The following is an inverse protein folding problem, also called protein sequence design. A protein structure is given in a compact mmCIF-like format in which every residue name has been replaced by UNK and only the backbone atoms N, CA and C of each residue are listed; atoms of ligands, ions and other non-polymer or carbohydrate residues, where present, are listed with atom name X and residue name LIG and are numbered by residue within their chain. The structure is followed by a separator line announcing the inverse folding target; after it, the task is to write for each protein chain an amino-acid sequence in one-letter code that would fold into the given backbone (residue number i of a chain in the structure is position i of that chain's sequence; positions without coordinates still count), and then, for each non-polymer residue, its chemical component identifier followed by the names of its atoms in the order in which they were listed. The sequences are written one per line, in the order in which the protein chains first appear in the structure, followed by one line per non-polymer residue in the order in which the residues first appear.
data_IF_016068234219
#
_entry.id   IF_016068234219
#
_cell.length_a   1.000
_cell.length_b   1.000
_cell.length_c   1.000
_cell.angle_alpha   90.00
_cell.angle_beta   90.00
_cell.angle_gamma   90.00
#
_symmetry.space_group_name_H-M   'P 1'
#
loop_
_entity.id
_entity.type
_entity.pdbx_description
1 polymer ?
#
# COMPACT_ATOMS: atom_id res chain seq x y z
N UNK A 1 -18.00 0.63 37.82
CA UNK A 1 -17.47 -0.83 38.02
C UNK A 1 -18.57 -1.33 37.20
N UNK A 2 -19.74 -1.60 37.96
CA UNK A 2 -21.22 -2.71 37.44
C UNK A 2 -21.26 -2.38 35.84
N UNK A 3 -21.40 -0.50 35.56
CA UNK A 3 -22.21 -0.58 34.32
C UNK A 3 -20.58 -0.84 33.30
N UNK A 4 -19.26 -0.79 33.70
CA UNK A 4 -17.98 -1.24 32.84
C UNK A 4 -17.72 -3.13 32.74
N UNK A 5 -18.25 -3.50 33.61
CA UNK A 5 -18.58 -4.15 33.10
C UNK A 5 -19.38 -5.23 32.73
N UNK A 6 -20.84 -4.82 32.70
CA UNK A 6 -21.89 -4.82 31.92
C UNK A 6 -21.79 -4.44 30.41
N UNK A 7 -20.78 -3.68 30.12
CA UNK A 7 -20.45 -3.13 29.16
C UNK A 7 -19.40 -3.92 28.63
N UNK A 8 -18.64 -4.31 29.16
CA UNK A 8 -17.39 -5.71 28.82
C UNK A 8 -18.16 -7.19 28.47
N UNK A 9 -19.09 -7.40 28.89
CA UNK A 9 -20.07 -8.28 29.09
C UNK A 9 -20.85 -7.94 27.32
N UNK A 10 -21.29 -6.99 27.25
CA UNK A 10 -21.88 -7.05 26.16
C UNK A 10 -21.46 -6.84 24.82
N UNK A 11 -19.80 -6.50 25.25
CA UNK A 11 -19.01 -6.55 24.16
C UNK A 11 -18.30 -7.77 24.00
N UNK A 12 -18.54 -8.63 24.99
CA UNK A 12 -17.66 -9.60 24.47
C UNK A 12 -19.14 -10.97 23.93
N UNK A 13 -19.90 -10.38 24.20
CA UNK A 13 -21.67 -11.53 24.04
C UNK A 13 -21.69 -10.49 22.46
N UNK A 14 -21.25 -11.42 21.37
CA UNK A 14 -21.01 -11.55 19.60
C UNK A 14 -22.55 -10.96 19.61
N UNK A 15 -22.78 -9.65 18.98
CA UNK A 15 -23.62 -8.78 18.91
C UNK A 15 -24.43 -9.20 17.96
N UNK A 16 -24.30 -9.97 17.06
CA UNK A 16 -24.97 -10.86 16.55
C UNK A 16 -25.69 -12.17 16.77
N UNK A 17 -25.28 -12.32 18.10
CA UNK A 17 -26.09 -13.45 18.69
C UNK A 17 -27.27 -12.75 19.36
N UNK A 18 -26.70 -11.88 19.87
CA UNK A 18 -27.97 -11.41 20.83
C UNK A 18 -29.18 -10.92 19.42
N UNK A 19 -28.55 -10.48 18.42
CA UNK A 19 -29.67 -9.97 17.23
C UNK A 19 -30.50 -11.27 16.65
N UNK A 20 -29.62 -12.14 16.57
CA UNK A 20 -30.12 -13.46 15.88
C UNK A 20 -30.85 -14.38 17.08
N UNK A 21 -30.93 -14.27 18.35
CA UNK A 21 -32.13 -13.96 19.30
C UNK A 21 -33.12 -13.44 19.50
N UNK A 22 -32.70 -12.15 19.32
CA UNK A 22 -34.15 -11.31 19.34
C UNK A 22 -34.82 -11.31 17.94
N UNK A 23 -34.41 -11.48 17.00
CA UNK A 23 -34.92 -11.75 15.58
C UNK A 23 -35.78 -13.27 15.70
N UNK A 24 -35.38 -14.17 16.40
CA UNK A 24 -35.88 -15.10 16.34
C UNK A 24 -37.03 -15.30 17.50
N UNK A 25 -36.72 -14.43 18.32
CA UNK A 25 -38.10 -13.76 19.39
C UNK A 25 -39.62 -13.14 18.95
N UNK A 26 -38.74 -12.47 17.79
CA UNK A 26 -39.50 -11.39 17.26
C UNK A 26 -40.29 -12.27 15.79
N UNK A 27 -39.71 -13.55 14.98
CA UNK A 27 -40.38 -13.98 14.27
C UNK A 27 -41.35 -15.45 14.95
N UNK A 28 -41.02 -15.76 16.41
CA UNK A 28 -41.57 -16.77 17.24
C UNK A 28 -42.85 -15.81 17.38
N UNK A 29 -42.85 -14.11 17.43
CA UNK A 29 -44.31 -13.52 18.25
C UNK A 29 -45.02 -13.39 17.04
N UNK A 30 -44.72 -13.31 15.54
CA UNK A 30 -45.40 -12.70 14.56
C UNK A 30 -46.10 -14.29 13.75
N UNK A 31 -45.22 -15.04 13.95
CA UNK A 31 -45.83 -16.35 12.96
C UNK A 31 -46.66 -17.23 14.38
N UNK A 32 -47.14 -17.29 15.42
CA UNK A 32 -47.26 -18.29 16.60
C UNK A 32 -48.77 -17.71 17.25
N UNK A 33 -49.28 -16.49 16.54
CA UNK A 33 -50.63 -15.89 16.19
C UNK A 33 -51.27 -15.77 18.12
N UNK A 34 -50.21 -15.44 18.67
CA UNK A 34 -50.49 -15.61 20.10
C UNK A 34 -51.92 -14.36 20.68
N UNK A 35 -53.18 -14.83 20.68
CA UNK A 35 -54.18 -13.70 21.07
C UNK A 35 -54.02 -13.32 22.21
N UNK A 36 -52.89 -12.86 22.45
CA UNK A 36 -52.74 -11.81 24.07
C UNK A 36 -52.78 -10.40 23.63
N UNK A 37 -53.98 -9.51 23.65
CA UNK A 37 -54.38 -8.45 23.36
C UNK A 37 -53.31 -7.39 23.80
N UNK A 38 -52.64 -8.09 24.94
CA UNK A 38 -51.19 -6.79 25.76
C UNK A 38 -50.58 -7.10 25.14
N UNK A 39 -49.96 -7.52 24.32
CA UNK A 39 -48.33 -7.84 24.04
C UNK A 39 -48.47 -6.59 22.51
N UNK A 40 -49.79 -6.58 21.57
CA UNK A 40 -49.70 -5.60 20.62
C UNK A 40 -50.12 -4.00 21.09
N UNK A 41 -50.38 -3.65 22.56
CA UNK A 41 -50.43 -2.48 22.47
C UNK A 41 -49.20 -2.14 23.33
N UNK A 42 -48.27 -2.92 23.60
CA UNK A 42 -47.27 -2.75 24.02
C UNK A 42 -46.47 -2.25 23.04
N UNK A 43 -46.52 -3.44 21.62
CA UNK A 43 -45.70 -2.33 20.69
C UNK A 43 -45.88 -1.30 20.23
N UNK A 44 -47.70 -1.22 19.82
CA UNK A 44 -47.90 0.34 19.80
C UNK A 44 -46.80 1.45 20.91
N UNK A 45 -47.34 1.45 21.63
CA UNK A 45 -46.49 2.52 22.48
C UNK A 45 -45.02 2.63 22.21
N UNK A 46 -44.38 1.66 21.90
CA UNK A 46 -42.82 1.40 21.67
C UNK A 46 -42.61 1.94 20.42
N UNK A 47 -43.27 1.72 19.95
CA UNK A 47 -42.96 2.06 17.86
C UNK A 47 -42.18 3.16 17.85
N UNK A 48 -42.42 4.23 18.59
CA UNK A 48 -41.20 5.29 18.29
C UNK A 48 -39.82 5.27 18.66
N UNK A 49 -39.92 4.39 19.83
CA UNK A 49 -38.46 3.94 19.99
C UNK A 49 -37.81 2.30 19.43
N UNK A 50 -38.58 1.55 18.56
CA UNK A 50 -38.17 0.60 18.06
C UNK A 50 -37.70 1.63 16.78
N UNK A 51 -38.28 2.50 16.05
CA UNK A 51 -38.19 3.27 15.08
C UNK A 51 -36.84 3.74 15.21
N UNK A 52 -36.59 4.96 16.16
CA UNK A 52 -35.04 5.35 16.74
C UNK A 52 -34.17 3.96 16.73
N UNK A 53 -34.56 3.14 17.23
CA UNK A 53 -33.60 2.19 17.28
C UNK A 53 -33.07 1.35 16.47
N UNK A 54 -33.71 1.01 15.09
CA UNK A 54 -33.29 1.17 13.79
C UNK A 54 -33.09 1.88 13.35
N UNK A 55 -32.88 2.84 13.21
CA UNK A 55 -32.48 4.49 12.89
C UNK A 55 -31.17 4.34 13.73
N UNK A 56 -30.78 4.16 14.49
CA UNK A 56 -29.56 4.58 15.43
C UNK A 56 -28.68 3.42 14.58
N UNK A 57 -29.05 1.83 14.30
CA UNK A 57 -29.05 0.62 13.66
C UNK A 57 -28.07 0.97 12.73
N UNK A 58 -28.96 1.47 11.59
CA UNK A 58 -29.11 2.18 10.39
C UNK A 58 -28.00 2.99 9.76
N UNK A 59 -28.02 4.30 10.80
CA UNK A 59 -26.72 4.86 10.81
C UNK A 59 -25.38 4.68 11.28
N UNK A 60 -25.49 3.63 12.28
CA UNK A 60 -24.19 2.78 12.74
C UNK A 60 -23.67 2.17 11.92
N UNK A 61 -24.26 0.99 11.13
CA UNK A 61 -24.62 0.29 10.17
C UNK A 61 -23.50 1.18 8.37
N UNK A 62 -23.79 1.91 8.17
CA UNK A 62 -23.92 3.16 7.53
C UNK A 62 -21.99 3.97 7.93
N UNK A 63 -22.14 4.21 8.86
CA UNK A 63 -20.92 5.03 9.21
C UNK A 63 -19.83 3.69 9.33
N UNK A 64 -19.46 2.69 10.51
CA UNK A 64 -19.45 1.83 11.15
C UNK A 64 -18.72 0.84 10.09
N UNK A 65 -19.69 0.59 8.80
CA UNK A 65 -19.18 -0.85 8.15
C UNK A 65 -17.97 -0.02 7.10
N UNK A 66 -18.21 1.09 5.89
CA UNK A 66 -17.34 1.54 5.52
C UNK A 66 -15.92 1.30 6.56
N UNK A 67 -15.81 1.60 7.52
CA UNK A 67 -14.43 2.05 8.62
C UNK A 67 -14.18 0.67 9.11
N UNK A 68 -14.71 -0.85 8.97
CA UNK A 68 -14.45 -1.78 9.28
C UNK A 68 -13.61 -2.23 8.06
N UNK A 69 -14.88 -2.35 7.04
CA UNK A 69 -14.58 -2.50 6.05
C UNK A 69 -12.87 -2.33 5.38
N UNK A 70 -12.72 -0.99 5.53
CA UNK A 70 -11.50 0.10 5.21
C UNK A 70 -10.12 -0.63 5.99
N UNK A 71 -10.91 -0.90 7.30
CA UNK A 71 -9.67 -1.48 8.16
C UNK A 71 -9.24 -2.70 7.75
N UNK A 72 -10.11 -3.66 7.55
CA UNK A 72 -10.22 -4.86 6.99
C UNK A 72 -9.34 -4.96 5.52
N UNK A 73 -9.62 -4.43 4.87
CA UNK A 73 -9.05 -4.06 3.58
C UNK A 73 -7.42 -3.75 3.74
N UNK A 74 -7.21 -2.73 4.63
CA UNK A 74 -6.07 -2.17 5.17
C UNK A 74 -4.89 -3.49 5.31
N UNK A 75 -5.92 -3.89 6.84
CA UNK A 75 -4.81 -5.36 7.06
C UNK A 75 -4.51 -6.82 6.70
N UNK A 76 -5.33 -6.72 5.24
CA UNK A 76 -4.82 -7.45 4.13
C UNK A 76 -4.05 -6.87 3.28
N UNK A 77 -3.97 -5.92 2.90
CA UNK A 77 -3.05 -5.14 2.03
C UNK A 77 -1.54 -5.09 2.51
N UNK A 78 -1.57 -4.73 3.91
CA UNK A 78 -0.39 -4.74 4.43
C UNK A 78 -0.13 -5.97 4.58
N UNK A 79 -0.48 -7.20 5.07
CA UNK A 79 -0.51 -9.01 4.95
C UNK A 79 0.01 -9.05 3.42
N UNK A 80 -0.44 -8.86 2.81
CA UNK A 80 -0.19 -9.45 1.53
C UNK A 80 0.99 -8.88 1.21
N UNK A 81 1.48 -7.48 1.34
CA UNK A 81 2.53 -6.78 1.20
C UNK A 81 3.76 -7.57 2.00
N UNK A 82 3.28 -7.48 3.62
CA UNK A 82 4.44 -8.19 3.92
C UNK A 82 4.92 -9.57 3.45
N UNK A 83 3.98 -10.55 3.31
CA UNK A 83 4.34 -11.28 2.67
C UNK A 83 5.29 -11.56 1.41
N UNK A 84 5.17 -10.97 0.40
CA UNK A 84 6.39 -10.54 0.19
C UNK A 84 7.60 -10.45 -0.60
N UNK A 85 7.53 -9.36 1.01
CA UNK A 85 8.87 -9.11 1.22
C UNK A 85 9.66 -10.18 1.75
N UNK A 86 8.81 -10.95 2.80
CA UNK A 86 8.95 -12.43 2.87
C UNK A 86 10.36 -13.35 1.35
N UNK A 87 8.93 -13.25 0.64
CA UNK A 87 9.22 -14.03 -0.82
C UNK A 87 10.20 -13.81 -1.36
N UNK A 88 10.44 -12.25 -1.47
CA UNK A 88 11.61 -11.39 -1.76
C UNK A 88 12.89 -11.84 -1.31
N UNK A 89 12.97 -11.64 0.12
CA UNK A 89 14.28 -11.72 0.57
C UNK A 89 14.96 -13.37 0.68
N UNK A 90 13.84 -14.19 0.46
CA UNK A 90 14.25 -15.86 0.45
C UNK A 90 14.76 -15.39 -1.01
N UNK A 91 13.89 -15.06 -2.31
CA UNK A 91 14.49 -14.61 -3.80
C UNK A 91 15.87 -14.39 -3.90
N UNK A 92 16.05 -13.60 -3.31
CA UNK A 92 17.43 -12.82 -3.15
C UNK A 92 18.24 -13.46 -2.73
N UNK A 93 17.91 -13.97 -1.24
CA UNK A 93 18.96 -15.02 -0.16
C UNK A 93 19.08 -16.09 -1.45
N UNK A 94 18.42 -17.03 -2.13
CA UNK A 94 18.36 -17.74 -3.13
C UNK A 94 19.94 -17.23 -4.03
N UNK A 95 19.46 -16.15 -4.57
CA UNK A 95 20.58 -15.77 -5.78
C UNK A 95 21.75 -15.41 -5.16
N UNK A 96 22.03 -14.96 -3.72
CA UNK A 96 23.20 -14.57 -2.54
C UNK A 96 24.12 -16.10 -2.99
N UNK A 97 22.77 -16.99 -2.57
CA UNK A 97 23.53 -18.61 -1.76
C UNK A 97 24.02 -19.75 -3.05
N UNK A 98 23.82 -19.20 -4.70
CA UNK A 98 23.98 -19.93 -5.32
C UNK A 98 25.13 -18.76 -6.79
N UNK A 99 25.77 -17.93 -5.78
CA UNK A 99 26.85 -17.23 -6.53
C UNK A 99 28.38 -18.25 -6.48
N UNK A 100 28.85 -18.01 -7.47
CA UNK A 100 29.55 -19.17 -8.20
C UNK A 100 29.17 -20.91 -8.59
N UNK A 101 27.79 -20.79 -8.78
CA UNK A 101 27.47 -21.53 -9.55
C UNK A 101 26.77 -21.14 -10.87
N UNK A 102 26.90 -21.98 -11.74
CA UNK A 102 26.93 -21.75 -13.43
C UNK A 102 25.22 -21.89 -13.40
N UNK A 103 25.21 -21.24 -14.33
CA UNK A 103 23.10 -20.99 -14.20
C UNK A 103 22.62 -22.64 -14.56
N UNK A 104 23.28 -23.12 -15.95
CA UNK A 104 22.97 -24.35 -16.23
C UNK A 104 22.56 -25.27 -15.28
N UNK A 105 23.57 -25.36 -13.85
CA UNK A 105 22.72 -26.34 -12.80
C UNK A 105 22.32 -25.85 -11.77
N UNK A 106 21.69 -24.66 -11.83
CA UNK A 106 20.52 -24.42 -11.37
C UNK A 106 19.14 -24.78 -11.31
N UNK A 107 18.31 -25.14 -10.17
CA UNK A 107 17.09 -25.46 -10.53
C UNK A 107 16.32 -24.76 -11.03
N UNK A 108 15.40 -25.48 -12.06
CA UNK A 108 14.46 -23.63 -12.75
C UNK A 108 14.09 -22.54 -12.04
N UNK A 109 13.55 -22.91 -10.78
CA UNK A 109 13.43 -22.11 -9.64
C UNK A 109 14.21 -21.27 -9.41
N UNK A 110 15.33 -21.23 -9.26
CA UNK A 110 16.47 -20.91 -8.95
C UNK A 110 17.68 -19.59 -9.71
N UNK A 111 16.87 -20.69 -11.18
CA UNK A 111 17.65 -19.87 -12.58
C UNK A 111 16.79 -18.33 -12.93
N UNK A 112 15.37 -18.60 -12.60
CA UNK A 112 14.47 -17.95 -12.95
C UNK A 112 14.78 -16.50 -11.83
N UNK A 113 15.29 -17.16 -10.68
CA UNK A 113 15.21 -15.63 -9.60
C UNK A 113 16.59 -15.07 -10.04
N UNK A 114 17.59 -15.82 -10.53
CA UNK A 114 18.77 -15.31 -10.98
C UNK A 114 18.49 -14.41 -12.11
N UNK A 115 17.90 -14.58 -13.13
CA UNK A 115 17.46 -14.25 -14.21
C UNK A 115 16.60 -12.95 -14.00
N UNK A 116 15.51 -12.77 -12.97
CA UNK A 116 15.19 -11.48 -12.38
C UNK A 116 15.82 -10.95 -12.43
N UNK A 117 16.77 -10.63 -11.05
CA UNK A 117 17.92 -9.96 -10.46
C UNK A 117 19.06 -9.19 -11.46
N UNK A 118 19.23 -10.15 -12.27
CA UNK A 118 20.24 -10.19 -13.40
C UNK A 118 19.18 -8.75 -14.60
N UNK A 119 18.04 -8.89 -14.94
CA UNK A 119 17.44 -8.29 -15.25
C UNK A 119 16.89 -6.95 -14.74
N UNK A 120 16.73 -6.90 -13.55
CA UNK A 120 16.55 -5.52 -13.01
C UNK A 120 17.75 -4.93 -12.22
N UNK A 121 19.08 -5.32 -11.52
CA UNK A 121 20.12 -4.79 -11.15
C UNK A 121 21.13 -5.25 -11.66
N UNK A 122 20.98 -5.41 -13.44
CA UNK A 122 22.19 -5.65 -14.68
C UNK A 122 23.02 -7.08 -14.59
N UNK A 123 23.16 -7.74 -15.66
CA UNK A 123 24.20 -8.43 -15.92
C UNK A 123 25.18 -9.00 -15.72
N UNK A 124 25.78 -10.22 -15.01
CA UNK A 124 26.82 -10.12 -14.20
C UNK A 124 27.15 -11.72 -14.62
N UNK A 125 28.48 -12.12 -14.77
CA UNK A 125 29.06 -13.12 -14.41
C UNK A 125 28.91 -14.10 -13.06
N UNK A 126 28.17 -15.23 -13.19
CA UNK A 126 27.10 -15.51 -11.42
C UNK A 126 29.09 -16.80 -11.51
N UNK A 127 29.60 -16.72 -12.05
CA UNK A 127 31.44 -17.77 -12.09
C UNK A 127 32.56 -17.11 -12.00
N UNK A 128 32.49 -15.65 -12.54
CA UNK A 128 33.91 -14.72 -12.72
C UNK A 128 34.19 -14.01 -10.64
N UNK A 129 34.98 -14.64 -10.31
CA UNK A 129 35.27 -13.98 -8.90
C UNK A 129 35.06 -12.12 -9.10
N UNK A 130 35.36 -11.73 -9.97
CA UNK A 130 35.56 -10.31 -9.72
C UNK A 130 34.42 -9.68 -9.66
N UNK A 131 33.06 -10.08 -10.84
CA UNK A 131 32.08 -10.06 -10.88
C UNK A 131 30.94 -10.42 -9.97
N UNK A 132 31.50 -11.36 -9.11
CA UNK A 132 30.86 -11.71 -8.09
C UNK A 132 31.04 -10.92 -6.93
N UNK A 133 32.42 -10.42 -6.66
CA UNK A 133 33.17 -9.72 -5.94
C UNK A 133 31.91 -7.83 -6.19
N UNK A 134 31.84 -7.80 -7.40
CA UNK A 134 30.95 -6.59 -7.67
C UNK A 134 29.42 -6.47 -7.46
N UNK A 135 28.51 -7.45 -7.62
CA UNK A 135 27.62 -7.97 -7.35
C UNK A 135 27.31 -8.00 -5.67
N UNK A 136 27.89 -8.99 -5.36
CA UNK A 136 27.58 -9.12 -3.79
C UNK A 136 26.87 -8.31 -2.51
N UNK A 137 27.79 -6.85 -2.90
CA UNK A 137 27.18 -5.17 -2.11
C UNK A 137 25.93 -5.19 -2.62
N UNK A 138 25.91 -5.32 -3.74
CA UNK A 138 24.41 -4.91 -4.59
C UNK A 138 23.27 -5.79 -4.18
N UNK A 139 23.91 -7.11 -3.85
CA UNK A 139 22.50 -8.49 -3.43
C UNK A 139 22.37 -7.77 -1.94
N UNK A 140 23.35 -7.93 -1.19
CA UNK A 140 23.36 -7.68 -0.04
C UNK A 140 22.06 -6.28 0.59
N UNK A 141 22.52 -5.00 -0.46
CA UNK A 141 21.73 -4.20 -0.05
C UNK A 141 20.07 -4.43 -0.24
N UNK A 142 19.86 -5.22 -1.63
CA UNK A 142 18.16 -5.18 -2.17
C UNK A 142 17.91 -6.24 -0.67
N UNK A 143 18.24 -7.39 -0.16
CA UNK A 143 18.00 -8.07 0.59
C UNK A 143 17.97 -7.27 2.21
N UNK A 144 19.12 -5.98 2.81
CA UNK A 144 18.84 -4.91 3.80
C UNK A 144 17.26 -4.66 3.47
N UNK A 145 17.11 -3.85 1.90
CA UNK A 145 15.41 -3.31 1.88
C UNK A 145 14.46 -4.40 2.69
N UNK A 146 14.65 -5.34 1.56
CA UNK A 146 13.53 -6.82 2.08
C UNK A 146 13.33 -7.10 3.19
N UNK A 147 14.66 -6.85 3.89
CA UNK A 147 14.68 -7.05 5.57
C UNK A 147 13.90 -6.34 6.53
N UNK A 148 14.49 -5.13 6.29
CA UNK A 148 13.77 -3.97 7.12
C UNK A 148 12.35 -3.81 6.60
N UNK A 149 11.95 -4.00 5.49
CA UNK A 149 10.87 -3.66 5.37
C UNK A 149 9.80 -5.35 5.81
N UNK A 150 10.45 -6.07 5.78
CA UNK A 150 9.10 -7.35 6.42
C UNK A 150 9.58 -7.24 7.75
N UNK A 151 10.80 -6.94 8.50
CA UNK A 151 10.83 -6.43 9.76
C UNK A 151 9.61 -5.59 9.95
N UNK A 152 9.44 -4.19 9.29
CA UNK A 152 8.94 -3.35 9.81
C UNK A 152 7.38 -3.52 9.90
N UNK A 153 6.77 -4.39 8.82
CA UNK A 153 5.66 -4.98 8.49
C UNK A 153 5.43 -6.62 9.49
N UNK A 154 6.30 -7.07 10.09
CA UNK A 154 5.98 -8.37 10.52
C UNK A 154 6.05 -7.53 12.22
N UNK A 155 6.69 -6.99 12.76
CA UNK A 155 6.87 -6.73 14.18
C UNK A 155 6.05 -5.18 14.61
N UNK A 156 5.40 -5.03 13.49
CA UNK A 156 4.27 -3.48 14.01
C UNK A 156 5.25 -2.68 14.53
N UNK A 157 6.59 -2.27 13.78
CA UNK A 157 6.92 -1.57 14.16
C UNK A 157 7.50 -0.01 13.10
N UNK A 158 6.30 -0.35 12.32
CA UNK A 158 6.01 0.77 11.02
C UNK A 158 4.71 1.32 10.80
N UNK A 159 4.79 2.55 11.82
CA UNK A 159 3.67 3.53 12.24
C UNK A 159 3.38 4.45 10.76
N UNK A 160 2.38 4.04 10.08
CA UNK A 160 2.12 4.49 8.74
C UNK A 160 0.54 4.89 9.06
N UNK A 161 0.52 6.44 8.65
CA UNK A 161 -0.88 6.97 8.49
C UNK A 161 -0.96 7.27 7.14
N UNK A 162 -2.30 6.49 6.30
CA UNK A 162 -2.54 5.98 5.49
C UNK A 162 -3.55 7.17 4.76
N UNK A 163 -3.73 8.20 3.73
CA UNK A 163 -4.51 8.94 3.44
C UNK A 163 -5.47 8.85 1.87
N UNK A 164 -6.49 9.34 1.43
CA UNK A 164 -6.93 8.70 0.34
C UNK A 164 -7.17 10.26 -0.23
N UNK A 165 -6.40 11.02 -0.39
CA UNK A 165 -6.04 12.22 -1.15
C UNK A 165 -5.04 13.27 -0.04
N UNK A 166 -4.37 14.65 -0.86
CA UNK A 166 -3.36 15.09 -0.59
C UNK A 166 -3.57 15.89 -0.38
N UNK A 167 -4.97 16.57 0.46
CA UNK A 167 -5.33 16.99 1.16
C UNK A 167 -4.67 17.89 2.35
N UNK A 168 -4.14 16.67 2.90
CA UNK A 168 -3.34 16.82 4.03
C UNK A 168 -1.95 17.41 3.96
N UNK A 169 -1.63 17.58 2.72
CA UNK A 169 -0.08 18.02 2.60
C UNK A 169 -0.03 19.34 2.63
N UNK A 170 0.75 20.25 3.03
CA UNK A 170 0.64 21.15 2.72
C UNK A 170 1.83 22.14 2.24
N UNK A 171 1.66 23.21 0.82
CA UNK A 171 2.54 23.52 0.21
C UNK A 171 3.03 24.65 0.27
N UNK A 172 4.89 24.81 0.35
CA UNK A 172 5.39 25.98 0.84
C UNK A 172 5.60 27.09 -0.10
N UNK A 173 4.53 27.72 0.12
CA UNK A 173 4.12 29.10 -0.87
C UNK A 173 2.44 29.41 -0.25
N UNK A 174 1.80 28.98 0.40
CA UNK A 174 0.49 29.80 0.96
C UNK A 174 1.49 30.52 2.39
N UNK A 175 1.10 31.45 2.30
CA UNK A 175 1.88 32.34 3.36
C UNK A 175 0.94 31.47 4.56
N UNK A 176 2.21 31.36 5.53
CA UNK A 176 1.90 30.86 7.15
C UNK A 176 0.09 30.44 7.59
N UNK A 177 0.07 29.36 7.25
CA UNK A 177 -1.63 29.08 7.36
C UNK A 177 -1.56 29.09 9.15
N UNK A 178 -2.42 30.19 8.80
CA UNK A 178 -3.56 30.58 9.98
C UNK A 178 -4.31 29.58 10.60
N UNK A 179 -4.48 29.15 12.26
CA UNK A 179 -5.20 28.01 12.40
C UNK A 179 -6.26 27.41 11.39
N UNK A 180 -6.53 28.45 10.30
CA UNK A 180 -7.99 28.22 9.67
C UNK A 180 -7.80 28.12 8.35
N UNK A 181 -6.70 27.54 7.28
CA UNK A 181 -6.58 26.83 6.19
C UNK A 181 -6.68 27.95 5.23
N UNK A 182 -5.99 27.31 4.40
CA UNK A 182 -6.00 28.23 2.58
C UNK A 182 -6.33 28.15 1.57
N UNK A 183 -6.60 28.70 0.71
CA UNK A 183 -7.70 28.99 -0.73
C UNK A 183 -6.61 28.69 -1.73
N UNK A 184 -6.69 27.34 -1.78
CA UNK A 184 -5.73 26.49 -3.42
C UNK A 184 -7.14 26.65 -4.57
N UNK A 185 -6.55 26.55 -5.98
CA UNK A 185 -7.68 26.06 -7.01
C UNK A 185 -7.25 24.96 -7.39
N UNK A 186 -8.01 23.90 -7.53
CA UNK A 186 -8.33 22.39 -8.12
C UNK A 186 -8.64 22.22 -9.64
N UNK A 187 -8.37 20.66 -10.36
CA UNK A 187 -8.01 20.97 -11.72
C UNK A 187 -9.17 21.46 -12.43
N UNK A 188 -10.00 21.97 -12.25
CA UNK A 188 -11.26 22.88 -12.82
C UNK A 188 -11.69 24.24 -12.24
N UNK A 189 -9.72 24.95 -11.78
CA UNK A 189 -10.44 26.16 -11.44
C UNK A 189 -11.35 26.84 -10.06
N UNK A 190 -12.12 25.51 -9.23
CA UNK A 190 -12.47 25.81 -7.88
C UNK A 190 -11.96 25.78 -6.81
N UNK A 191 -12.32 26.79 -6.07
CA UNK A 191 -10.99 27.13 -5.12
C UNK A 191 -11.99 26.25 -3.69
N UNK A 192 -10.75 25.47 -3.13
CA UNK A 192 -10.49 24.39 -2.61
C UNK A 192 -10.04 25.02 -1.05
N UNK A 193 -10.36 24.79 -0.20
CA UNK A 193 -9.65 24.88 0.86
C UNK A 193 -8.50 23.96 1.76
N UNK A 194 -7.78 24.27 1.68
CA UNK A 194 -6.64 23.06 2.24
C UNK A 194 -6.06 24.07 3.95
N UNK A 195 -6.04 22.69 4.69
CA UNK A 195 -6.18 22.96 5.49
C UNK A 195 -5.09 22.15 6.26
N UNK A 196 -3.64 22.83 6.98
CA UNK A 196 -3.13 22.49 7.93
C UNK A 196 -3.27 21.01 8.32
N UNK A 197 -2.73 19.96 8.14
CA UNK A 197 -3.79 18.80 8.76
C UNK A 197 -3.09 18.62 10.04
N UNK A 198 -3.84 18.67 10.84
CA UNK A 198 -4.34 18.78 12.58
C UNK A 198 -3.74 17.54 12.94
N UNK A 199 -3.51 16.46 11.84
CA UNK A 199 -3.28 15.28 12.36
C UNK A 199 -2.13 14.59 12.01
N UNK A 200 -1.43 15.32 11.35
CA UNK A 200 0.30 14.88 11.31
C UNK A 200 0.96 16.10 11.24
N UNK A 201 1.49 16.50 12.38
CA UNK A 201 2.66 17.28 12.88
C UNK A 201 3.76 17.52 12.47
N UNK A 202 3.83 18.33 11.63
CA UNK A 202 5.82 18.54 10.96
C UNK A 202 5.67 17.22 9.67
N UNK A 203 4.97 16.95 8.87
CA UNK A 203 4.99 16.39 7.42
C UNK A 203 6.21 17.13 6.88
N UNK A 204 7.37 16.93 6.30
CA UNK A 204 7.65 17.37 5.12
C UNK A 204 6.69 17.83 4.13
N UNK A 205 7.07 18.84 3.86
CA UNK A 205 6.24 20.02 2.75
C UNK A 205 6.01 18.88 1.19
N UNK A 206 5.38 17.98 0.84
CA UNK A 206 5.34 17.71 -0.09
C UNK A 206 4.39 18.86 -1.10
N UNK A 207 4.18 19.54 -2.03
CA UNK A 207 3.31 20.24 -2.35
C UNK A 207 1.59 19.79 -2.49
N UNK A 208 0.94 20.40 -2.16
CA UNK A 208 -0.43 19.54 -2.37
C UNK A 208 -0.85 19.88 -3.40
N UNK A 209 -2.03 19.04 -4.31
CA UNK A 209 -2.23 19.20 -5.62
C UNK A 209 -1.64 18.39 -6.47
N UNK A 210 -0.97 17.50 -6.09
CA UNK A 210 0.26 16.62 -6.72
C UNK A 210 -0.64 15.68 -6.97
N UNK A 211 -1.75 14.63 -6.60
CA UNK A 211 -2.44 14.08 -6.58
C UNK A 211 -2.78 14.20 -8.00
N UNK A 212 -3.77 15.45 -7.89
CA UNK A 212 -4.70 15.78 -9.10
C UNK A 212 -4.20 16.91 -10.43
N UNK A 213 -2.60 17.23 -10.12
CA UNK A 213 -1.82 17.52 -11.03
C UNK A 213 -1.12 16.93 -12.26
N UNK A 214 -0.57 15.36 -11.96
CA UNK A 214 -0.40 14.40 -12.59
C UNK A 214 -1.27 13.42 -12.63
N UNK A 215 -2.20 12.84 -13.85
CA UNK A 215 -3.05 11.87 -13.96
C UNK A 215 -2.46 10.39 -14.01
N UNK A 216 -1.30 10.16 -14.07
CA UNK A 216 -0.19 8.81 -13.87
C UNK A 216 0.03 8.78 -12.16
N UNK A 217 -0.27 9.89 -11.48
CA UNK A 217 0.13 9.36 -10.16
C UNK A 217 -0.58 8.78 -9.38
N UNK A 218 -0.09 7.46 -9.04
CA UNK A 218 -1.19 6.32 -8.13
C UNK A 218 -0.95 7.10 -6.61
N UNK A 219 0.32 7.14 -6.04
CA UNK A 219 0.30 7.36 -4.60
C UNK A 219 1.60 7.99 -4.43
N UNK A 220 1.82 8.40 -3.10
CA UNK A 220 3.08 9.33 -2.47
C UNK A 220 3.46 8.98 -0.99
N UNK A 221 4.96 8.94 -0.82
CA UNK A 221 4.86 8.27 0.36
C UNK A 221 5.43 10.06 0.68
N UNK A 222 5.54 10.37 2.11
CA UNK A 222 5.73 11.70 2.78
C UNK A 222 6.38 11.30 3.94
N UNK A 223 7.76 11.54 4.58
CA UNK A 223 8.18 11.58 6.02
C UNK A 223 8.18 12.71 6.59
N UNK A 224 7.72 13.16 7.73
CA UNK A 224 8.04 14.28 8.63
C UNK A 224 9.51 15.14 8.28
N UNK A 225 9.51 15.97 9.11
CA UNK A 225 10.87 16.89 8.86
C UNK A 225 11.85 16.50 9.94
N UNK A 226 11.36 15.56 10.98
CA UNK A 226 11.80 14.63 11.95
C UNK A 226 12.13 13.40 11.71
N UNK A 227 11.96 12.81 10.63
CA UNK A 227 11.72 11.26 10.04
C UNK A 227 11.59 10.16 10.69
N UNK A 228 10.42 11.03 11.36
CA UNK A 228 10.08 9.40 13.11
C UNK A 228 8.61 8.98 12.53
N UNK A 229 7.32 9.91 11.23
CA UNK A 229 6.16 9.38 10.94
C UNK A 229 6.18 9.56 9.89
N UNK A 230 5.97 8.49 8.63
CA UNK A 230 5.53 8.30 7.62
C UNK A 230 4.37 8.36 7.39
N UNK A 231 4.13 9.00 6.16
CA UNK A 231 2.90 9.63 5.80
C UNK A 231 2.31 8.80 4.01
N UNK A 232 1.53 8.05 3.94
CA UNK A 232 1.14 7.36 2.64
C UNK A 232 0.17 7.83 2.21
N UNK A 233 -0.30 8.46 1.22
CA UNK A 233 -1.34 9.29 0.66
C UNK A 233 -1.74 8.25 -1.05
N UNK A 234 -2.90 7.72 -0.81
CA UNK A 234 -3.56 7.26 -2.32
C UNK A 234 -3.96 8.31 -3.04
N UNK A 235 -3.79 8.49 -4.34
CA UNK A 235 -4.16 9.41 -4.95
C UNK A 235 -5.85 8.79 -5.60
N UNK A 236 -6.75 9.73 -5.97
CA UNK A 236 -8.16 9.44 -5.79
C UNK A 236 -8.65 8.73 -7.28
N UNK A 237 -7.60 8.83 -8.77
CA UNK A 237 -7.69 8.24 -9.42
C UNK A 237 -7.10 6.60 -9.51
N UNK A 238 -5.90 6.31 -8.71
CA UNK A 238 -6.11 5.01 -8.71
C UNK A 238 -6.53 4.00 -8.45
N UNK A 239 -8.07 4.45 -7.00
CA UNK A 239 -8.68 3.20 -6.58
C UNK A 239 -9.44 2.86 -7.92
N UNK A 240 -10.00 3.60 -8.75
CA UNK A 240 -10.75 2.48 -9.73
C UNK A 240 -9.78 1.89 -10.65
N UNK A 241 -8.23 2.29 -10.66
CA UNK A 241 -7.46 1.16 -11.40
C UNK A 241 -7.04 -0.16 -10.83
N UNK A 242 -6.84 0.14 -9.22
CA UNK A 242 -6.78 -1.00 -8.61
C UNK A 242 -7.60 -2.21 -8.64
N UNK A 243 -8.04 -3.14 -9.67
CA UNK A 243 -9.22 -4.03 -10.20
C UNK A 243 -8.50 -5.59 -9.80
N UNK A 244 -7.08 -5.41 -9.71
CA UNK A 244 -6.69 -6.87 -9.62
C UNK A 244 -5.87 -7.17 -8.23
N UNK A 245 -5.30 -8.46 -7.94
CA UNK A 245 -4.08 -8.31 -7.09
C UNK A 245 -2.97 -9.13 -7.68
N UNK A 246 -2.06 -9.22 -7.30
CA UNK A 246 -0.73 -9.94 -8.03
C UNK A 246 -0.95 -11.32 -7.91
N UNK A 247 -1.25 -11.92 -6.89
CA UNK A 247 -1.63 -13.25 -6.42
C UNK A 247 -2.50 -13.65 -7.85
N UNK A 248 -3.55 -12.41 -8.46
CA UNK A 248 -4.36 -13.28 -9.48
C UNK A 248 -3.25 -13.66 -11.01
N UNK A 249 -2.53 -13.37 -11.03
CA UNK A 249 -1.68 -13.62 -11.86
C UNK A 249 -0.73 -14.88 -11.93
N UNK A 250 -0.76 -15.82 -10.45
CA UNK A 250 0.07 -16.56 -10.19
C UNK A 250 -0.76 -17.83 -11.03
N UNK A 251 -2.16 -17.93 -11.38
CA UNK A 251 -2.79 -19.05 -11.68
C UNK A 251 -2.34 -19.20 -13.06
N UNK A 252 -2.04 -18.28 -13.97
CA UNK A 252 -1.89 -18.06 -14.85
C UNK A 252 -0.81 -19.13 -15.97
N UNK A 253 -1.33 -19.41 -17.12
CA UNK A 253 -0.43 -20.37 -18.11
C UNK A 253 0.55 -19.57 -18.34
N UNK A 254 2.03 -20.21 -19.01
CA UNK A 254 3.00 -18.93 -19.64
C UNK A 254 2.28 -18.38 -21.17
N UNK A 255 1.27 -18.99 -21.80
CA UNK A 255 0.36 -18.71 -22.74
C UNK A 255 -0.46 -16.94 -22.59
N UNK A 256 -0.75 -17.15 -21.43
CA UNK A 256 -0.96 -15.95 -20.71
C UNK A 256 -0.36 -14.92 -20.50
N UNK A 257 0.72 -15.29 -20.23
CA UNK A 257 1.53 -14.13 -19.09
C UNK A 257 2.50 -13.66 -20.50
N UNK A 258 2.62 -14.14 -21.60
CA UNK A 258 3.37 -14.04 -22.89
C UNK A 258 2.55 -12.35 -23.27
N UNK A 259 1.09 -12.32 -22.99
CA UNK A 259 0.07 -11.16 -23.71
C UNK A 259 0.42 -10.36 -22.85
N UNK A 260 0.59 -10.47 -21.54
CA UNK A 260 0.73 -9.42 -20.44
C UNK A 260 1.85 -8.33 -20.61
N UNK A 261 1.55 -7.06 -20.62
CA UNK A 261 2.82 -6.05 -20.35
C UNK A 261 2.85 -5.77 -18.65
N UNK A 262 3.84 -5.99 -18.03
CA UNK A 262 4.44 -5.81 -16.25
C UNK A 262 4.15 -4.35 -15.91
N UNK A 263 4.09 -3.29 -17.10
CA UNK A 263 3.24 -2.41 -16.51
C UNK A 263 1.96 -2.19 -16.39
N UNK A 264 1.03 -2.63 -16.84
CA UNK A 264 -0.07 -2.87 -16.52
C UNK A 264 -0.23 -3.73 -15.59
N UNK A 265 0.46 -4.46 -15.25
CA UNK A 265 0.23 -5.47 -13.91
C UNK A 265 0.12 -4.41 -12.40
N UNK A 266 1.48 -3.64 -12.63
CA UNK A 266 1.75 -2.69 -12.06
C UNK A 266 0.61 -1.56 -11.25
N UNK A 267 -0.31 -0.96 -12.62
CA UNK A 267 -1.29 0.10 -12.68
C UNK A 267 -2.03 -0.50 -12.26
N UNK A 268 -2.31 -1.98 -12.12
CA UNK A 268 -3.91 -2.29 -11.64
C UNK A 268 -3.42 -3.18 -10.21
N UNK A 269 -2.82 -3.55 -9.80
CA UNK A 269 -2.10 -3.95 -8.46
C UNK A 269 -1.84 -2.84 -7.45
N UNK A 270 -2.34 -2.89 -6.58
CA UNK A 270 -2.26 -2.45 -5.06
C UNK A 270 -1.24 -2.56 -4.46
N UNK A 271 -0.74 -3.96 -4.63
CA UNK A 271 0.79 -4.42 -3.57
C UNK A 271 1.77 -3.79 -4.42
N UNK A 272 2.04 -3.86 -5.68
CA UNK A 272 3.02 -3.14 -6.24
C UNK A 272 2.97 -1.45 -5.93
N UNK A 273 1.99 -0.59 -5.99
CA UNK A 273 1.94 0.56 -5.45
C UNK A 273 2.97 0.57 -4.23
N UNK A 274 1.89 -0.21 -3.18
CA UNK A 274 2.24 0.08 -1.65
C UNK A 274 3.74 -0.24 -1.46
N UNK A 275 4.32 -1.59 -2.29
CA UNK A 275 6.09 -1.94 -2.34
C UNK A 275 6.89 -0.26 -3.01
N UNK A 276 6.28 0.44 -4.07
CA UNK A 276 7.21 0.98 -3.73
C UNK A 276 7.12 2.23 -3.55
N UNK A 277 5.61 2.88 -2.67
CA UNK A 277 5.54 3.89 -1.77
C UNK A 277 6.38 3.46 -1.01
N UNK A 278 6.60 1.96 0.12
CA UNK A 278 7.03 1.77 1.47
C UNK A 278 8.82 2.21 1.06
N UNK A 279 9.14 1.89 0.07
CA UNK A 279 10.73 2.36 -0.52
C UNK A 279 11.06 3.60 0.08
N UNK A 280 10.29 5.00 0.00
CA UNK A 280 10.41 6.04 0.19
C UNK A 280 10.41 6.56 1.65
N UNK A 281 10.09 5.49 2.74
CA UNK A 281 9.75 5.68 4.46
C UNK A 281 11.48 5.83 4.45
N UNK A 282 11.50 7.53 4.68
CA UNK A 282 12.68 7.80 5.68
C UNK A 282 12.70 7.73 7.24
N UNK A 283 11.45 7.35 7.81
CA UNK A 283 11.91 6.91 8.96
C UNK A 283 12.42 4.82 9.24
N UNK A 284 11.81 4.16 7.78
CA UNK A 284 12.86 3.25 8.07
C UNK A 284 14.43 3.14 7.49
N UNK A 285 14.33 3.85 6.50
CA UNK A 285 16.09 3.86 5.85
C UNK A 285 16.58 5.19 5.88
N UNK A 286 16.46 6.18 6.80
CA UNK A 286 16.64 7.17 6.82
C UNK A 286 17.47 7.81 5.59
N UNK A 287 18.68 7.79 5.56
CA UNK A 287 18.83 8.43 4.17
C UNK A 287 19.21 7.21 3.07
N UNK A 288 19.09 6.07 3.10
CA UNK A 288 18.74 5.15 2.37
C UNK A 288 17.75 4.45 1.43
N UNK A 289 16.86 6.05 1.74
CA UNK A 289 15.22 5.76 0.63
C UNK A 289 15.94 5.70 -0.78
N UNK A 290 14.98 5.09 -1.11
CA UNK A 290 14.75 4.87 -3.04
C UNK A 290 14.27 6.19 -3.41
N UNK A 291 14.28 5.95 -4.71
CA UNK A 291 13.98 7.38 -5.35
C UNK A 291 13.16 7.28 -6.38
N UNK A 292 12.61 7.83 -7.05
CA UNK A 292 11.20 7.77 -7.66
C UNK A 292 12.05 8.40 -9.42
N UNK A 293 12.18 9.52 -8.96
CA UNK A 293 13.33 10.27 -10.24
C UNK A 293 14.71 9.77 -10.21
N UNK A 294 15.01 8.49 -10.83
CA UNK A 294 16.54 8.66 -11.10
C UNK A 294 16.78 9.39 -12.21
N UNK A 295 16.98 10.27 -12.78
CA UNK A 295 17.28 11.12 -13.66
C UNK A 295 18.41 10.53 -14.83
N UNK A 296 17.92 9.82 -15.55
CA UNK A 296 19.09 9.67 -16.70
C UNK A 296 19.28 11.33 -17.40
N UNK A 297 20.11 11.53 -16.47
CA UNK A 297 20.60 13.00 -17.46
C UNK A 297 21.84 12.32 -17.58
N UNK A 298 21.64 11.55 -19.25
CA UNK A 298 22.88 11.47 -19.94
C UNK A 298 21.98 12.01 -21.43
N UNK A 299 22.56 13.42 -22.33
CA UNK A 299 21.67 13.39 -23.29
C UNK A 299 22.70 12.44 -24.13
N UNK A 300 23.61 11.80 -24.02
CA UNK A 300 24.28 11.16 -25.35
C UNK A 300 23.33 9.72 -25.34
N UNK A 301 22.23 9.22 -24.30
CA UNK A 301 21.72 8.30 -24.33
C UNK A 301 19.97 8.51 -24.75
N UNK A 302 19.66 10.52 -25.51
CA UNK A 302 18.13 10.74 -25.29
C UNK A 302 17.74 10.69 -24.58
N UNK A 303 17.64 9.94 -23.06
CA UNK A 303 17.29 10.77 -22.19
C UNK A 303 16.82 11.70 -21.62
N UNK A 304 15.80 12.44 -21.54
CA UNK A 304 15.66 14.19 -21.12
C UNK A 304 14.70 13.93 -19.92
N UNK A 305 15.20 13.99 -18.53
CA UNK A 305 14.76 14.37 -17.54
C UNK A 305 13.23 13.90 -16.57
N UNK A 306 12.80 12.40 -17.71
CA UNK A 306 11.60 11.99 -17.09
C UNK A 306 12.64 11.04 -16.25
N UNK A 307 11.72 10.59 -15.00
CA UNK A 307 12.06 9.49 -13.56
C UNK A 307 11.86 8.15 -14.33
N UNK A 308 12.71 7.45 -13.87
CA UNK A 308 12.61 5.85 -14.06
C UNK A 308 11.60 5.41 -13.86
N UNK A 309 10.16 5.13 -14.19
CA UNK A 309 8.68 4.44 -13.79
C UNK A 309 8.52 3.51 -14.84
N UNK A 310 8.15 2.42 -15.02
CA UNK A 310 8.26 1.47 -15.57
C UNK A 310 8.78 0.44 -16.20
N UNK A 311 8.78 -0.82 -15.84
CA UNK A 311 9.63 -1.85 -16.74
C UNK A 311 10.96 -1.89 -17.62
N UNK A 312 9.89 -1.22 -18.91
CA UNK A 312 11.33 -0.72 -19.69
C UNK A 312 12.24 -0.03 -19.13
N UNK A 313 12.08 1.17 -18.36
CA UNK A 313 13.26 2.33 -18.17
C UNK A 313 13.86 2.00 -17.06
N UNK A 314 13.40 1.02 -16.46
CA UNK A 314 14.06 0.49 -15.19
C UNK A 314 15.09 -0.61 -15.62
N UNK A 315 14.63 -1.61 -17.12
CA UNK A 315 15.63 -2.41 -17.41
C UNK A 315 16.65 -1.67 -18.61
N UNK A 316 16.32 -0.42 -18.70
CA UNK A 316 17.52 -0.05 -19.84
C UNK A 316 18.29 0.49 -18.29
N UNK A 317 17.92 1.37 -17.47
CA UNK A 317 18.71 1.46 -15.94
C UNK A 317 19.33 0.41 -15.46
N UNK A 318 19.32 -0.84 -15.34
CA UNK A 318 20.22 -1.88 -15.00
C UNK A 318 20.64 -2.55 -16.24
N UNK A 319 20.60 -2.46 -17.62
CA UNK A 319 21.60 -2.82 -18.54
C UNK A 319 22.65 -1.63 -19.21
N UNK A 320 22.90 -0.57 -18.95
CA UNK A 320 23.99 0.57 -19.04
C UNK A 320 24.37 0.83 -18.08
N UNK A 321 26.18 -0.04 -17.96
CA UNK A 321 26.84 0.01 -17.00
C UNK A 321 27.07 1.90 -16.36
N UNK A 322 26.50 2.75 -16.59
CA UNK A 322 27.03 4.14 -16.28
C UNK A 322 25.49 4.35 -15.09
N UNK A 323 24.34 3.51 -15.49
CA UNK A 323 23.31 3.82 -14.78
C UNK A 323 22.96 2.83 -13.60
N UNK A 324 23.30 1.52 -14.05
CA UNK A 324 23.21 0.69 -13.25
C UNK A 324 23.27 0.57 -11.72
N UNK A 325 23.95 1.45 -10.67
CA UNK A 325 23.81 1.85 -9.76
C UNK A 325 23.09 2.35 -9.41
N UNK A 326 22.04 3.35 -10.29
CA UNK A 326 20.69 3.73 -10.37
C UNK A 326 19.97 2.82 -9.97
N UNK A 327 19.72 1.35 -10.77
CA UNK A 327 18.27 0.93 -10.26
C UNK A 327 18.23 -0.10 -8.52
N UNK A 328 19.86 0.14 -8.25
CA UNK A 328 20.00 -0.15 -7.06
C UNK A 328 18.97 1.00 -5.93
N UNK A 329 19.14 2.16 -6.51
CA UNK A 329 18.11 3.47 -5.57
C UNK A 329 16.58 3.79 -6.40
N UNK A 330 16.32 2.67 -7.04
CA UNK A 330 14.87 3.10 -7.81
C UNK A 330 13.68 2.27 -7.22
N UNK A 331 12.79 2.74 -6.90
CA UNK A 331 11.76 2.17 -5.97
C UNK A 331 11.00 1.01 -7.19
N UNK A 332 10.67 1.24 -7.93
CA UNK A 332 10.10 0.19 -9.41
C UNK A 332 11.13 -0.77 -9.28
N UNK A 333 12.24 -0.49 -9.55
CA UNK A 333 13.25 -1.64 -9.54
C UNK A 333 12.91 -3.03 -8.51
N UNK A 334 12.81 -2.07 -7.18
CA UNK A 334 12.44 -3.06 -5.88
C UNK A 334 11.17 -3.29 -5.87
N UNK A 335 10.01 -2.76 -6.50
CA UNK A 335 8.63 -3.23 -6.82
C UNK A 335 8.50 -4.74 -7.42
N UNK A 336 9.21 -3.81 -8.54
CA UNK A 336 9.12 -5.14 -9.89
C UNK A 336 9.72 -6.09 -9.40
N UNK A 337 10.99 -6.24 -8.97
CA UNK A 337 11.09 -7.81 -8.26
C UNK A 337 10.49 -8.22 -6.97
N UNK A 338 9.91 -7.76 -5.94
CA UNK A 338 8.60 -8.46 -5.00
C UNK A 338 7.32 -8.71 -5.93
N UNK A 339 7.40 -8.17 -6.98
CA UNK A 339 5.99 -8.77 -8.24
C UNK A 339 5.64 -9.69 -8.80
N UNK A 340 7.10 -10.05 -9.23
CA UNK A 340 7.53 -10.99 -10.22
C UNK A 340 7.50 -12.80 -9.57
#
# INVERSE_FOLDING_TARGET
MVVEAVLRLFIALNSHVILVLLCRLFHICVFQNLSSYRLCTMVSKYKGIIILWNLFWVMSFIHLWPIALAQRTRTKLLYDAGSRYRRNHDSIQTVRDNLGTQRRHLSPGDRAKLDIFMALYGIFDETDQQSIATVRPKIERVLWYARELYRAMYEDTFSISIFCNDDHLVSNGLPALTNTGALAKDEYGRQKYIYKSAVVPGIQTAEAGKCDANPNWQALMVTTRNRITDVFTICARAWPRWTEHIDDYKGLHVSQMLGLYLQNIDIKTPELTLIHEFTHSESLFAQWVMEDEVTLDDPALGYTGQGAYGFENIYQLAQDPRTQHKALKNSDTFAFLNGV
#
